data_IF_425952887297
#
_entry.id   IF_425952887297
#
_cell.length_a   1.000
_cell.length_b   1.000
_cell.length_c   1.000
_cell.angle_alpha   90.00
_cell.angle_beta   90.00
_cell.angle_gamma   90.00
#
_symmetry.space_group_name_H-M   'P 1'
#
loop_
_entity.id
_entity.type
_entity.pdbx_description
1 polymer ?
#
# COMPACT_ATOMS: atom_id res chain seq x y z
N UNK A 1 -10.12 -3.30 4.73
CA UNK A 1 -9.57 -2.29 5.93
C UNK A 1 -9.03 -2.65 7.43
N UNK A 2 -9.96 -2.68 7.91
CA UNK A 2 -9.78 -3.00 9.72
C UNK A 2 -9.00 -4.44 10.19
N UNK A 3 -9.29 -5.37 9.38
CA UNK A 3 -8.80 -6.88 9.40
C UNK A 3 -6.97 -6.69 8.96
N UNK A 4 -6.67 -5.86 7.71
CA UNK A 4 -5.71 -5.10 7.50
C UNK A 4 -4.65 -4.44 8.58
N UNK A 5 -5.43 -3.84 9.80
CA UNK A 5 -4.92 -3.02 10.94
C UNK A 5 -4.62 -4.06 12.21
N UNK A 6 -5.52 -4.78 11.99
CA UNK A 6 -4.99 -5.63 13.23
C UNK A 6 -4.28 -6.77 12.71
N UNK A 7 -4.10 -7.06 11.74
CA UNK A 7 -2.71 -8.00 11.24
C UNK A 7 -1.29 -7.11 11.35
N UNK A 8 -1.28 -5.73 11.30
CA UNK A 8 -0.60 -4.90 10.89
C UNK A 8 -0.10 -4.65 12.90
N UNK A 9 -0.79 -4.53 13.67
CA UNK A 9 -0.54 -4.45 14.72
C UNK A 9 -0.33 -5.48 15.65
N UNK A 10 -1.08 -6.85 14.91
CA UNK A 10 -0.12 -7.96 15.49
C UNK A 10 1.26 -8.22 15.05
N UNK A 11 1.73 -7.53 14.16
CA UNK A 11 2.99 -7.77 13.51
C UNK A 11 4.03 -6.76 14.13
N UNK A 12 3.16 -5.57 14.90
CA UNK A 12 3.80 -4.17 15.24
C UNK A 12 4.45 -5.13 17.08
N UNK A 13 3.06 -5.64 17.95
CA UNK A 13 3.66 -6.43 18.81
C UNK A 13 4.51 -7.38 19.08
N UNK A 14 4.70 -8.38 17.65
CA UNK A 14 5.40 -9.56 17.37
C UNK A 14 6.82 -8.92 17.78
N UNK A 15 7.04 -7.66 16.59
CA UNK A 15 8.66 -7.34 16.30
C UNK A 15 9.31 -6.08 17.57
N UNK A 16 7.78 -6.08 18.03
CA UNK A 16 8.69 -4.97 19.42
C UNK A 16 8.70 -6.29 20.85
N UNK A 17 8.47 -6.98 20.98
CA UNK A 17 9.05 -8.00 21.61
C UNK A 17 9.92 -9.26 21.13
N UNK A 18 10.45 -9.16 19.86
CA UNK A 18 11.68 -9.79 19.67
C UNK A 18 13.33 -9.91 19.94
N UNK A 19 13.40 -8.51 20.56
CA UNK A 19 14.81 -8.28 20.47
C UNK A 19 15.13 -6.73 21.76
N UNK A 20 15.94 -6.65 22.17
CA UNK A 20 16.85 -5.75 22.57
C UNK A 20 16.72 -4.22 22.42
N UNK A 21 16.20 -3.47 22.22
CA UNK A 21 16.06 -1.89 22.17
C UNK A 21 17.39 -1.08 21.47
N UNK A 22 18.06 -0.25 21.15
CA UNK A 22 16.83 0.44 20.57
C UNK A 22 16.39 -0.76 18.59
N UNK A 23 15.70 -0.59 18.15
CA UNK A 23 15.50 -1.26 17.21
C UNK A 23 13.84 -0.69 16.04
N UNK A 24 13.89 -0.90 14.93
CA UNK A 24 13.05 -0.28 13.98
C UNK A 24 11.85 -1.70 14.07
N UNK A 25 10.77 -1.07 14.89
CA UNK A 25 9.57 -1.95 15.05
C UNK A 25 8.55 -1.77 13.61
N UNK A 26 8.75 -0.56 13.44
CA UNK A 26 7.52 -0.29 12.25
C UNK A 26 7.92 0.85 11.32
N UNK A 27 7.92 0.83 9.73
CA UNK A 27 8.03 1.62 8.87
C UNK A 27 7.08 2.00 8.48
N UNK A 28 6.13 3.12 8.60
CA UNK A 28 5.13 3.83 7.42
C UNK A 28 4.98 3.44 5.80
N UNK A 29 4.15 2.78 5.23
CA UNK A 29 4.12 2.59 4.10
C UNK A 29 4.85 3.99 3.20
N UNK A 30 5.59 3.77 1.96
CA UNK A 30 5.49 4.84 0.96
C UNK A 30 4.83 5.85 0.96
N UNK A 31 5.55 6.70 0.10
CA UNK A 31 4.32 7.80 -0.10
C UNK A 31 3.04 7.18 -1.51
N UNK A 32 3.25 6.43 -1.98
CA UNK A 32 2.60 6.03 -2.78
C UNK A 32 1.00 5.13 -2.21
N UNK A 33 1.84 4.05 -1.40
CA UNK A 33 0.56 3.25 -0.62
C UNK A 33 -0.39 4.79 -0.11
N UNK A 34 0.52 5.54 0.93
CA UNK A 34 -0.47 6.74 1.23
C UNK A 34 -1.17 7.28 0.67
N UNK A 35 -0.99 8.01 -0.33
CA UNK A 35 -1.41 8.37 -1.95
C UNK A 35 -3.05 7.72 -1.70
N UNK A 36 -2.81 6.17 -2.24
CA UNK A 36 -3.61 5.11 -2.69
C UNK A 36 -4.90 5.14 -1.54
N UNK A 37 -3.75 4.91 -0.13
CA UNK A 37 -5.69 4.78 0.78
C UNK A 37 -6.14 6.11 1.37
N UNK A 38 -5.31 7.09 0.97
CA UNK A 38 -6.03 8.24 1.21
C UNK A 38 -6.97 9.02 0.39
N UNK A 39 -6.72 8.74 -1.10
CA UNK A 39 -7.43 9.41 -1.98
C UNK A 39 -8.23 8.61 -2.76
N UNK A 40 -7.68 6.96 -2.75
CA UNK A 40 -8.56 6.21 -3.52
C UNK A 40 -10.10 5.88 -3.48
N UNK A 41 -10.98 6.40 -4.08
CA UNK A 41 -12.41 6.64 -3.29
C UNK A 41 -13.25 6.19 -5.24
N UNK A 42 -14.28 5.79 -5.13
CA UNK A 42 -15.24 4.91 -6.14
C UNK A 42 -15.30 5.68 -7.33
N UNK A 43 -14.94 7.16 -7.06
CA UNK A 43 -15.19 7.94 -8.41
C UNK A 43 -14.12 8.03 -9.33
N UNK A 44 -12.93 7.61 -8.67
CA UNK A 44 -11.82 7.43 -9.17
C UNK A 44 -11.87 6.47 -10.69
N UNK A 45 -11.48 6.98 -11.78
CA UNK A 45 -11.92 6.21 -13.07
C UNK A 45 -10.80 5.42 -12.83
N UNK A 46 -9.24 5.62 -12.96
CA UNK A 46 -8.04 5.32 -13.13
C UNK A 46 -7.02 5.60 -12.68
N UNK A 47 -6.05 5.36 -12.18
CA UNK A 47 -4.64 5.84 -11.58
C UNK A 47 -3.17 5.37 -12.51
N UNK A 48 -3.13 6.08 -12.97
CA UNK A 48 -1.63 5.60 -14.25
C UNK A 48 -0.31 6.47 -13.38
N UNK A 49 0.46 5.30 -13.33
CA UNK A 49 1.79 5.07 -12.52
C UNK A 49 2.79 4.83 -13.82
N UNK A 50 3.99 5.90 -13.88
CA UNK A 50 4.75 5.49 -15.29
C UNK A 50 6.00 5.04 -14.20
N UNK A 51 6.14 4.68 -13.44
CA UNK A 51 7.31 3.85 -12.39
C UNK A 51 6.98 2.61 -12.15
N UNK A 52 7.73 1.60 -12.58
CA UNK A 52 7.64 0.23 -12.37
C UNK A 52 7.12 0.20 -10.73
N UNK A 53 7.98 0.54 -9.87
CA UNK A 53 8.89 0.01 -9.03
C UNK A 53 7.25 1.01 -8.21
N UNK A 54 6.87 1.97 -7.88
CA UNK A 54 5.48 2.29 -7.72
C UNK A 54 4.49 1.74 -8.19
N UNK A 55 4.67 1.27 -9.61
CA UNK A 55 2.75 0.51 -9.52
C UNK A 55 3.04 -0.58 -9.15
N UNK A 56 4.08 -1.57 -8.79
CA UNK A 56 3.86 -2.43 -7.94
C UNK A 56 4.10 -2.37 -6.20
N UNK A 57 4.47 -1.45 -5.88
CA UNK A 57 4.12 -1.17 -4.30
C UNK A 57 2.84 -0.69 -4.57
N UNK A 58 2.03 0.29 -5.42
CA UNK A 58 0.72 0.43 -5.53
C UNK A 58 -0.19 -1.01 -5.44
N UNK A 59 0.00 -1.75 -6.74
CA UNK A 59 -0.69 -3.40 -6.94
C UNK A 59 -0.63 -3.81 -6.19
N UNK A 60 0.12 -4.03 -4.96
CA UNK A 60 0.55 -4.91 -4.10
C UNK A 60 -0.43 -4.00 -2.72
N UNK A 61 -0.52 -3.18 -2.56
CA UNK A 61 -0.91 -2.81 -1.54
C UNK A 61 -2.92 -2.47 -2.01
N UNK A 62 -3.16 -2.37 -2.90
CA UNK A 62 -4.50 -2.66 -3.42
C UNK A 62 -5.13 -3.96 -4.04
N UNK A 63 -4.16 -4.71 -4.20
CA UNK A 63 -4.75 -6.61 -3.81
C UNK A 63 -4.66 -6.71 -2.75
N UNK A 64 -4.24 -6.52 -1.60
CA UNK A 64 -4.21 -6.49 -0.31
C UNK A 64 -5.69 -5.84 0.60
N UNK A 65 -5.77 -4.70 0.60
CA UNK A 65 -6.42 -4.06 0.66
C UNK A 65 -8.02 -3.17 -0.07
N UNK A 66 -7.56 -3.31 -0.72
CA UNK A 66 -8.99 -2.91 -1.63
C UNK A 66 -9.10 -3.23 -3.26
N UNK A 67 -8.86 -4.79 -2.85
CA UNK A 67 -8.98 -5.57 -4.34
C UNK A 67 -9.98 -5.56 -5.50
N UNK A 68 -10.84 -4.81 -5.06
CA UNK A 68 -12.59 -4.51 -6.18
C UNK A 68 -12.02 -3.27 -6.88
N UNK A 69 -10.67 -2.50 -6.54
CA UNK A 69 -10.21 -1.28 -7.20
C UNK A 69 -9.07 -1.65 -7.82
N UNK A 70 -8.69 -2.67 -7.95
CA UNK A 70 -7.38 -3.10 -8.80
C UNK A 70 -6.83 -2.86 -10.32
N UNK A 71 -8.50 -3.09 -11.06
CA UNK A 71 -9.05 -2.30 -12.18
C UNK A 71 -8.45 -0.92 -12.54
N UNK A 72 -8.17 -0.32 -11.62
CA UNK A 72 -8.29 1.23 -11.97
C UNK A 72 -7.10 1.60 -11.98
N UNK A 73 -5.82 0.48 -11.49
CA UNK A 73 -4.24 1.07 -11.88
C UNK A 73 -3.97 0.39 -13.10
N UNK A 74 -3.21 1.72 -13.80
CA UNK A 74 -2.79 1.35 -15.32
C UNK A 74 -1.39 1.89 -14.85
N UNK A 75 0.17 1.30 -16.16
CA UNK A 75 1.02 1.34 -16.27
C UNK A 75 0.72 2.72 -17.56
N UNK A 76 1.31 3.74 -17.08
CA UNK A 76 1.42 4.97 -17.88
C UNK A 76 2.36 4.59 -18.93
N UNK A 77 2.68 4.46 -20.25
CA UNK A 77 3.65 4.89 -21.18
C UNK A 77 3.52 5.32 -22.20
N UNK A 78 4.75 6.32 -22.75
CA UNK A 78 4.61 7.78 -23.90
C UNK A 78 3.94 7.25 -25.05
N UNK A 79 3.18 6.25 -25.19
CA UNK A 79 3.32 5.93 -26.41
C UNK A 79 1.68 6.03 -27.20
N UNK A 80 0.72 6.18 -26.30
CA UNK A 80 -0.53 7.09 -26.35
C UNK A 80 -0.80 8.29 -27.68
#
# INVERSE_FOLDING_TARGET
>A
DLQHLLDLWAQIQGTASSGPSPMLVHQEAGVVTRAIRDYLRDDVAEILIDSEQAYNEAYNFVKAVMPRQLDKLKTYTLNE
#
